data_IF_320989189584
#
_entry.id   IF_320989189584
#
_cell.length_a   1.000
_cell.length_b   1.000
_cell.length_c   1.000
_cell.angle_alpha   90.00
_cell.angle_beta   90.00
_cell.angle_gamma   90.00
#
_symmetry.space_group_name_H-M   'P 1'
#
loop_
_entity.id
_entity.type
_entity.pdbx_description
1 polymer ?
2 branched ?
3 non-polymer ?
4 non-polymer ?
5 non-polymer ?
6 non-polymer ?
7 water ?
#
# COMPACT_ATOMS: atom_id res chain seq x y z
N UNK A 1 -8.13 -40.41 -10.67
CA UNK A 1 -9.12 -40.12 -11.75
C UNK A 1 -8.82 -38.77 -12.38
N UNK A 2 -8.79 -38.73 -13.70
CA UNK A 2 -8.49 -37.51 -14.43
C UNK A 2 -9.58 -36.44 -14.29
N UNK A 3 -10.85 -36.85 -14.34
CA UNK A 3 -11.96 -35.92 -14.22
C UNK A 3 -12.09 -35.29 -12.84
N UNK A 4 -11.78 -36.06 -11.80
CA UNK A 4 -11.84 -35.55 -10.44
C UNK A 4 -10.76 -34.45 -10.27
N UNK A 5 -9.57 -34.74 -10.77
CA UNK A 5 -8.46 -33.79 -10.71
C UNK A 5 -8.78 -32.53 -11.51
N UNK A 6 -9.45 -32.70 -12.65
CA UNK A 6 -9.82 -31.56 -13.50
C UNK A 6 -10.85 -30.70 -12.79
N UNK A 7 -11.80 -31.36 -12.12
CA UNK A 7 -12.84 -30.65 -11.39
C UNK A 7 -12.20 -29.88 -10.24
N UNK A 8 -11.20 -30.48 -9.61
CA UNK A 8 -10.52 -29.82 -8.51
C UNK A 8 -9.80 -28.60 -9.04
N UNK A 9 -9.18 -28.74 -10.20
CA UNK A 9 -8.45 -27.65 -10.81
C UNK A 9 -9.33 -26.43 -11.08
N UNK A 10 -10.56 -26.68 -11.52
CA UNK A 10 -11.50 -25.57 -11.77
C UNK A 10 -11.77 -24.84 -10.47
N UNK A 11 -11.97 -25.59 -9.39
CA UNK A 11 -12.22 -25.03 -8.07
C UNK A 11 -11.01 -24.23 -7.59
N UNK A 12 -9.82 -24.75 -7.83
CA UNK A 12 -8.57 -24.09 -7.45
C UNK A 12 -8.42 -22.77 -8.19
N UNK A 13 -8.67 -22.78 -9.49
CA UNK A 13 -8.59 -21.58 -10.31
C UNK A 13 -9.59 -20.55 -9.83
N UNK A 14 -10.83 -20.98 -9.60
CA UNK A 14 -11.88 -20.08 -9.12
C UNK A 14 -11.51 -19.46 -7.78
N UNK A 15 -11.07 -20.29 -6.85
CA UNK A 15 -10.65 -19.83 -5.52
C UNK A 15 -9.56 -18.77 -5.66
N UNK A 16 -8.62 -19.02 -6.56
CA UNK A 16 -7.50 -18.13 -6.81
C UNK A 16 -7.93 -16.80 -7.41
N UNK A 17 -8.87 -16.83 -8.35
CA UNK A 17 -9.37 -15.61 -8.97
C UNK A 17 -10.07 -14.74 -7.93
N UNK A 18 -10.77 -15.39 -7.01
CA UNK A 18 -11.48 -14.67 -5.98
C UNK A 18 -10.51 -14.06 -4.98
N UNK A 19 -9.46 -14.81 -4.64
CA UNK A 19 -8.47 -14.30 -3.69
C UNK A 19 -7.70 -13.15 -4.28
N UNK A 20 -7.40 -13.24 -5.57
CA UNK A 20 -6.67 -12.18 -6.25
C UNK A 20 -7.54 -10.92 -6.30
N UNK A 21 -8.83 -11.08 -6.55
CA UNK A 21 -9.70 -9.91 -6.59
C UNK A 21 -9.80 -9.27 -5.21
N UNK A 22 -9.74 -10.09 -4.15
CA UNK A 22 -9.79 -9.58 -2.79
C UNK A 22 -8.53 -8.77 -2.47
N UNK A 23 -7.39 -9.26 -2.95
CA UNK A 23 -6.10 -8.60 -2.78
C UNK A 23 -6.16 -7.24 -3.46
N UNK A 24 -6.78 -7.17 -4.64
CA UNK A 24 -6.90 -5.90 -5.36
C UNK A 24 -7.79 -4.93 -4.59
N UNK A 25 -8.90 -5.45 -4.07
CA UNK A 25 -9.85 -4.66 -3.29
C UNK A 25 -9.21 -4.10 -2.02
N UNK A 26 -8.44 -4.94 -1.32
CA UNK A 26 -7.77 -4.50 -0.11
C UNK A 26 -6.71 -3.46 -0.42
N UNK A 27 -5.96 -3.66 -1.49
CA UNK A 27 -4.94 -2.68 -1.85
C UNK A 27 -5.56 -1.32 -2.12
N UNK A 28 -6.61 -1.28 -2.95
CA UNK A 28 -7.28 -0.03 -3.29
C UNK A 28 -7.74 0.66 -2.01
N UNK A 29 -8.45 -0.09 -1.17
CA UNK A 29 -8.97 0.39 0.12
C UNK A 29 -7.85 1.01 0.93
N UNK A 30 -6.74 0.26 1.09
CA UNK A 30 -5.60 0.74 1.85
C UNK A 30 -4.93 1.95 1.19
N UNK A 31 -5.17 2.14 -0.11
CA UNK A 31 -4.63 3.28 -0.82
C UNK A 31 -5.60 4.46 -0.81
N UNK A 32 -6.67 4.34 -0.03
CA UNK A 32 -7.63 5.42 0.08
C UNK A 32 -8.87 5.41 -0.80
N UNK A 33 -9.07 4.35 -1.59
CA UNK A 33 -10.25 4.31 -2.44
C UNK A 33 -11.52 4.38 -1.61
N UNK A 34 -12.39 5.32 -1.95
CA UNK A 34 -13.65 5.51 -1.25
C UNK A 34 -14.67 4.74 -2.07
N UNK A 35 -15.65 4.16 -1.39
CA UNK A 35 -16.70 3.37 -2.05
C UNK A 35 -17.42 4.14 -3.15
N UNK A 36 -17.49 3.54 -4.34
CA UNK A 36 -18.14 4.17 -5.48
C UNK A 36 -17.42 5.36 -6.09
N UNK A 37 -16.14 5.51 -5.75
CA UNK A 37 -15.33 6.61 -6.26
C UNK A 37 -14.12 6.01 -6.93
N UNK A 38 -13.67 6.62 -8.01
CA UNK A 38 -12.48 6.12 -8.67
C UNK A 38 -11.33 6.56 -7.79
N UNK A 39 -10.23 5.81 -7.77
CA UNK A 39 -9.11 6.20 -6.93
C UNK A 39 -7.86 6.56 -7.72
N UNK A 40 -7.06 7.44 -7.13
CA UNK A 40 -5.84 7.95 -7.73
C UNK A 40 -4.61 7.45 -6.99
N UNK A 41 -3.53 7.20 -7.73
CA UNK A 41 -2.29 6.73 -7.13
C UNK A 41 -1.14 7.36 -7.87
N UNK A 42 -0.04 7.56 -7.16
CA UNK A 42 1.17 8.13 -7.74
C UNK A 42 2.38 7.53 -7.05
N UNK A 43 3.49 7.49 -7.77
CA UNK A 43 4.74 6.98 -7.20
C UNK A 43 5.64 8.19 -6.95
N UNK A 44 5.08 9.37 -7.23
CA UNK A 44 5.76 10.65 -7.05
C UNK A 44 6.92 10.92 -8.02
N UNK A 45 6.95 10.18 -9.12
CA UNK A 45 7.99 10.34 -10.11
C UNK A 45 7.55 11.35 -11.18
N UNK A 46 8.46 12.23 -11.56
CA UNK A 46 8.19 13.22 -12.58
C UNK A 46 8.64 12.68 -13.93
N UNK A 47 7.81 12.84 -14.96
CA UNK A 47 8.12 12.35 -16.29
C UNK A 47 7.27 13.08 -17.33
N UNK A 48 7.71 13.09 -18.60
CA UNK A 48 6.94 13.77 -19.64
C UNK A 48 5.60 13.06 -19.82
N UNK A 49 4.63 13.75 -20.40
CA UNK A 49 3.29 13.20 -20.58
C UNK A 49 3.20 11.83 -21.25
N UNK A 50 3.96 11.65 -22.33
CA UNK A 50 3.95 10.37 -23.05
C UNK A 50 4.24 9.17 -22.14
N UNK A 51 5.15 9.36 -21.18
CA UNK A 51 5.53 8.30 -20.28
C UNK A 51 4.49 8.07 -19.20
N UNK A 52 3.82 9.13 -18.76
CA UNK A 52 2.79 8.99 -17.73
C UNK A 52 1.66 8.18 -18.36
N UNK A 53 1.25 8.59 -19.55
CA UNK A 53 0.17 7.93 -20.26
C UNK A 53 0.50 6.44 -20.48
N UNK A 54 1.73 6.15 -20.90
CA UNK A 54 2.13 4.77 -21.15
C UNK A 54 2.13 3.95 -19.85
N UNK A 55 2.70 4.53 -18.80
CA UNK A 55 2.77 3.88 -17.49
C UNK A 55 1.39 3.56 -16.93
N UNK A 56 0.51 4.56 -16.91
CA UNK A 56 -0.84 4.34 -16.40
C UNK A 56 -1.53 3.26 -17.21
N UNK A 57 -1.27 3.24 -18.51
CA UNK A 57 -1.88 2.25 -19.39
C UNK A 57 -1.46 0.83 -19.07
N UNK A 58 -0.17 0.61 -18.83
CA UNK A 58 0.29 -0.74 -18.52
C UNK A 58 -0.18 -1.21 -17.15
N UNK A 59 -0.69 -0.27 -16.35
CA UNK A 59 -1.23 -0.58 -15.03
C UNK A 59 -2.74 -0.74 -15.15
N UNK A 60 -3.25 -0.64 -16.38
CA UNK A 60 -4.68 -0.73 -16.67
C UNK A 60 -5.43 0.43 -16.05
N UNK A 61 -4.78 1.59 -16.04
CA UNK A 61 -5.36 2.79 -15.49
C UNK A 61 -5.41 3.84 -16.58
N UNK A 62 -5.50 5.10 -16.17
CA UNK A 62 -5.57 6.23 -17.10
C UNK A 62 -4.91 7.40 -16.37
N UNK A 63 -4.32 8.34 -17.11
CA UNK A 63 -3.73 9.52 -16.48
C UNK A 63 -4.91 10.20 -15.79
N UNK A 64 -4.70 10.62 -14.55
CA UNK A 64 -5.75 11.25 -13.73
C UNK A 64 -6.59 12.33 -14.40
N UNK A 65 -7.90 12.23 -14.25
CA UNK A 65 -8.84 13.20 -14.85
C UNK A 65 -9.83 13.69 -13.79
N UNK A 66 -9.79 15.00 -13.45
CA UNK A 66 -10.71 15.57 -12.46
C UNK A 66 -12.01 15.89 -13.19
N UNK A 67 -13.06 15.11 -12.91
CA UNK A 67 -14.36 15.30 -13.54
C UNK A 67 -15.19 16.32 -12.80
N UNK A 68 -14.72 16.74 -11.64
CA UNK A 68 -15.42 17.70 -10.80
C UNK A 68 -14.48 18.18 -9.71
N UNK A 69 -14.93 19.14 -8.92
CA UNK A 69 -14.12 19.72 -7.84
C UNK A 69 -13.65 18.73 -6.77
N UNK A 70 -14.52 17.81 -6.37
CA UNK A 70 -14.17 16.80 -5.36
C UNK A 70 -12.99 15.98 -5.84
N UNK A 71 -13.09 15.49 -7.08
CA UNK A 71 -12.04 14.69 -7.70
C UNK A 71 -10.78 15.51 -7.94
N UNK A 72 -10.97 16.79 -8.21
CA UNK A 72 -9.84 17.68 -8.43
C UNK A 72 -9.08 17.78 -7.11
N UNK A 73 -9.81 17.94 -6.01
CA UNK A 73 -9.20 18.04 -4.69
C UNK A 73 -8.49 16.72 -4.33
N UNK A 74 -9.12 15.59 -4.66
CA UNK A 74 -8.54 14.27 -4.38
C UNK A 74 -7.20 14.06 -5.12
N UNK A 75 -7.13 14.48 -6.38
CA UNK A 75 -5.91 14.37 -7.17
C UNK A 75 -4.79 15.26 -6.62
N UNK A 76 -5.14 16.50 -6.28
CA UNK A 76 -4.19 17.45 -5.72
C UNK A 76 -3.54 16.91 -4.45
N UNK A 77 -4.36 16.29 -3.60
CA UNK A 77 -3.90 15.73 -2.33
C UNK A 77 -3.00 14.53 -2.50
N UNK A 78 -3.28 13.73 -3.53
CA UNK A 78 -2.47 12.55 -3.82
C UNK A 78 -1.15 12.97 -4.46
N UNK A 79 -1.22 13.88 -5.43
CA UNK A 79 -0.05 14.37 -6.16
C UNK A 79 0.96 15.15 -5.33
N UNK A 80 0.46 16.08 -4.52
CA UNK A 80 1.29 16.93 -3.66
C UNK A 80 2.11 17.99 -4.42
N UNK A 81 2.20 17.84 -5.74
CA UNK A 81 2.94 18.77 -6.59
C UNK A 81 2.28 18.83 -7.96
N UNK A 82 2.88 19.59 -8.87
CA UNK A 82 2.33 19.72 -10.22
C UNK A 82 2.34 18.35 -10.90
N UNK A 83 1.19 17.94 -11.40
CA UNK A 83 1.04 16.65 -12.05
C UNK A 83 0.26 16.79 -13.35
N UNK A 84 0.53 15.91 -14.30
CA UNK A 84 -0.19 15.93 -15.56
C UNK A 84 -1.60 15.38 -15.36
N UNK A 85 -2.55 15.91 -16.12
CA UNK A 85 -3.93 15.45 -16.08
C UNK A 85 -4.18 14.77 -17.44
N UNK A 86 -5.19 13.92 -17.50
CA UNK A 86 -5.51 13.24 -18.75
C UNK A 86 -6.34 14.11 -19.66
N UNK A 87 -5.87 15.33 -19.89
CA UNK A 87 -6.55 16.35 -20.72
C UNK A 87 -5.51 17.01 -21.62
N UNK A 88 -5.80 17.14 -22.92
CA UNK A 88 -4.87 17.76 -23.86
C UNK A 88 -5.65 18.34 -25.03
N UNK A 89 -5.02 19.27 -25.77
CA UNK A 89 -5.63 19.83 -26.99
C UNK A 89 -4.71 19.54 -28.18
N UNK A 90 -4.08 18.36 -28.16
CA UNK A 90 -3.17 17.95 -29.23
C UNK A 90 -3.88 17.69 -30.55
N UNK A 91 -5.11 17.18 -30.49
CA UNK A 91 -5.87 16.86 -31.69
C UNK A 91 -6.33 18.09 -32.45
N UNK A 92 -6.86 19.07 -31.73
CA UNK A 92 -7.34 20.31 -32.33
C UNK A 92 -7.04 21.41 -31.34
N UNK A 93 -6.12 22.29 -31.73
CA UNK A 93 -5.71 23.40 -30.88
C UNK A 93 -6.90 24.19 -30.35
N UNK A 94 -6.89 24.39 -29.03
CA UNK A 94 -7.95 25.15 -28.37
C UNK A 94 -9.08 24.28 -27.86
N UNK A 95 -9.24 23.09 -28.44
CA UNK A 95 -10.30 22.19 -28.02
C UNK A 95 -9.73 21.09 -27.15
N UNK A 96 -9.84 21.25 -25.83
CA UNK A 96 -9.33 20.25 -24.93
C UNK A 96 -10.24 19.03 -24.88
N UNK A 97 -9.61 17.86 -24.91
CA UNK A 97 -10.32 16.58 -24.89
C UNK A 97 -9.67 15.67 -23.85
N UNK A 98 -10.45 14.74 -23.31
CA UNK A 98 -9.94 13.78 -22.34
C UNK A 98 -9.13 12.75 -23.13
N UNK A 99 -8.08 12.20 -22.53
CA UNK A 99 -7.26 11.20 -23.22
C UNK A 99 -8.07 9.97 -23.62
N UNK A 100 -9.18 9.75 -22.93
CA UNK A 100 -10.07 8.62 -23.19
C UNK A 100 -11.28 9.00 -24.05
N UNK A 101 -11.32 10.26 -24.48
CA UNK A 101 -12.43 10.72 -25.31
C UNK A 101 -13.38 11.73 -24.70
N UNK A 102 -13.91 12.59 -25.57
CA UNK A 102 -14.86 13.61 -25.15
C UNK A 102 -14.26 14.96 -24.88
N UNK A 103 -15.05 15.99 -25.13
CA UNK A 103 -14.64 17.37 -24.93
C UNK A 103 -14.65 17.69 -23.45
N UNK A 104 -13.68 18.50 -23.04
CA UNK A 104 -13.56 18.90 -21.65
C UNK A 104 -14.84 19.58 -21.15
N UNK A 105 -15.34 19.15 -20.00
CA UNK A 105 -16.52 19.80 -19.45
C UNK A 105 -16.08 20.59 -18.23
N UNK A 106 -15.99 19.94 -17.07
CA UNK A 106 -15.53 20.62 -15.87
C UNK A 106 -14.08 21.08 -16.08
N UNK A 107 -13.76 22.29 -15.63
CA UNK A 107 -12.40 22.82 -15.74
C UNK A 107 -12.06 23.68 -14.53
N UNK A 108 -10.77 23.79 -14.22
CA UNK A 108 -10.33 24.60 -13.09
C UNK A 108 -9.10 25.44 -13.46
N UNK A 109 -9.17 26.08 -14.62
CA UNK A 109 -8.06 26.89 -15.12
C UNK A 109 -7.63 28.04 -14.24
N UNK A 110 -6.33 28.30 -14.22
CA UNK A 110 -5.77 29.43 -13.48
C UNK A 110 -6.12 30.67 -14.27
N UNK A 111 -5.89 31.82 -13.65
CA UNK A 111 -6.15 33.10 -14.28
C UNK A 111 -5.31 33.21 -15.55
N UNK A 112 -5.95 33.58 -16.65
CA UNK A 112 -5.29 33.76 -17.94
C UNK A 112 -4.78 32.48 -18.64
N UNK A 113 -5.28 31.32 -18.20
CA UNK A 113 -4.90 30.04 -18.81
C UNK A 113 -6.20 29.41 -19.31
N UNK A 114 -6.14 28.56 -20.35
CA UNK A 114 -4.99 28.09 -21.14
C UNK A 114 -4.52 29.18 -22.12
N UNK A 115 -3.22 29.26 -22.35
CA UNK A 115 -2.67 30.29 -23.23
C UNK A 115 -1.80 29.80 -24.40
N UNK A 116 -1.65 28.47 -24.51
CA UNK A 116 -0.83 27.87 -25.55
C UNK A 116 0.42 28.75 -25.73
N UNK A 117 1.10 28.99 -24.62
CA UNK A 117 2.26 29.85 -24.62
C UNK A 117 3.42 29.51 -25.54
N UNK A 118 3.94 30.54 -26.20
CA UNK A 118 5.07 30.41 -27.09
C UNK A 118 4.85 29.48 -28.25
N UNK A 119 5.79 28.56 -28.44
CA UNK A 119 5.68 27.59 -29.53
C UNK A 119 4.49 26.65 -29.32
N UNK A 120 3.90 26.68 -28.13
CA UNK A 120 2.74 25.85 -27.87
C UNK A 120 2.74 25.02 -26.61
N UNK A 121 1.54 24.81 -26.08
CA UNK A 121 1.31 24.03 -24.87
C UNK A 121 0.02 23.25 -25.04
N UNK A 122 0.15 21.94 -25.20
CA UNK A 122 -0.99 21.06 -25.43
C UNK A 122 -1.39 20.14 -24.30
N UNK A 123 -0.58 20.06 -23.26
CA UNK A 123 -0.90 19.23 -22.11
C UNK A 123 -1.41 20.10 -20.96
N UNK A 124 -1.94 19.48 -19.91
CA UNK A 124 -2.50 20.20 -18.77
C UNK A 124 -1.98 19.64 -17.44
N UNK A 125 -1.58 20.52 -16.52
CA UNK A 125 -1.14 20.10 -15.21
C UNK A 125 -1.97 20.74 -14.11
N UNK A 126 -2.12 20.03 -13.01
CA UNK A 126 -2.84 20.55 -11.84
C UNK A 126 -1.68 21.05 -10.98
N UNK A 127 -1.72 22.31 -10.60
CA UNK A 127 -0.65 22.86 -9.78
C UNK A 127 -0.90 22.72 -8.30
N UNK A 128 0.06 23.15 -7.49
CA UNK A 128 -0.03 23.06 -6.03
C UNK A 128 -1.37 23.49 -5.42
N UNK A 129 -1.95 24.58 -5.90
CA UNK A 129 -3.22 25.10 -5.38
C UNK A 129 -4.46 24.45 -6.00
N UNK A 130 -4.26 23.46 -6.85
CA UNK A 130 -5.38 22.78 -7.47
C UNK A 130 -5.85 23.35 -8.79
N UNK A 131 -5.39 24.55 -9.16
CA UNK A 131 -5.79 25.17 -10.42
C UNK A 131 -5.00 24.53 -11.56
N UNK A 132 -5.48 24.72 -12.78
CA UNK A 132 -4.81 24.13 -13.94
C UNK A 132 -4.07 25.14 -14.82
N UNK A 133 -3.03 24.64 -15.49
CA UNK A 133 -2.22 25.41 -16.43
C UNK A 133 -1.85 24.51 -17.61
N UNK A 134 -1.93 25.03 -18.83
CA UNK A 134 -1.55 24.21 -19.97
C UNK A 134 -0.04 24.34 -20.13
N UNK A 135 0.62 23.23 -20.43
CA UNK A 135 2.07 23.21 -20.59
C UNK A 135 2.49 22.26 -21.69
N UNK A 136 3.76 22.33 -22.03
CA UNK A 136 4.36 21.47 -23.04
C UNK A 136 4.30 20.03 -22.52
N UNK A 137 3.93 19.10 -23.40
CA UNK A 137 3.82 17.70 -23.05
C UNK A 137 5.19 17.06 -22.81
N UNK A 138 6.24 17.80 -23.17
CA UNK A 138 7.62 17.32 -23.00
C UNK A 138 8.19 17.66 -21.63
N UNK A 139 7.49 18.48 -20.86
CA UNK A 139 7.93 18.84 -19.51
C UNK A 139 7.72 17.63 -18.60
N UNK A 140 8.45 17.58 -17.50
CA UNK A 140 8.33 16.47 -16.57
C UNK A 140 7.51 16.87 -15.36
N UNK A 141 6.39 16.19 -15.16
CA UNK A 141 5.50 16.46 -14.04
C UNK A 141 5.20 15.14 -13.35
N UNK A 142 4.67 15.19 -12.13
CA UNK A 142 4.35 13.98 -11.38
C UNK A 142 3.30 13.11 -12.07
N UNK A 143 3.56 11.79 -12.06
CA UNK A 143 2.65 10.81 -12.68
C UNK A 143 1.58 10.33 -11.71
N UNK A 144 0.34 10.66 -12.02
CA UNK A 144 -0.79 10.27 -11.19
C UNK A 144 -1.78 9.53 -12.10
N UNK A 145 -2.09 8.29 -11.74
CA UNK A 145 -3.02 7.47 -12.51
C UNK A 145 -4.31 7.33 -11.74
N UNK A 146 -5.40 7.11 -12.46
CA UNK A 146 -6.70 6.93 -11.83
C UNK A 146 -7.19 5.55 -12.25
N UNK A 147 -7.92 4.91 -11.36
CA UNK A 147 -8.49 3.59 -11.61
C UNK A 147 -9.99 3.72 -11.36
N UNK A 148 -10.83 3.06 -12.18
CA UNK A 148 -12.29 3.08 -12.11
C UNK A 148 -12.94 2.91 -10.72
N UNK A 149 -14.15 3.48 -10.60
CA UNK A 149 -14.93 3.43 -9.36
C UNK A 149 -15.48 2.03 -9.07
N UNK B 1 0.67 -38.15 -21.86
CA UNK B 1 0.51 -36.68 -22.03
C UNK B 1 -0.48 -36.06 -21.05
N UNK B 2 -1.78 -36.32 -21.23
CA UNK B 2 -2.83 -35.77 -20.37
C UNK B 2 -2.50 -35.67 -18.87
N UNK B 3 -2.20 -36.80 -18.25
CA UNK B 3 -1.86 -36.81 -16.82
C UNK B 3 -0.64 -35.97 -16.49
N UNK B 4 0.33 -35.94 -17.40
CA UNK B 4 1.55 -35.17 -17.21
C UNK B 4 1.23 -33.69 -17.30
N UNK B 5 0.44 -33.34 -18.31
CA UNK B 5 0.04 -31.95 -18.53
C UNK B 5 -0.75 -31.44 -17.32
N UNK B 6 -1.62 -32.30 -16.80
CA UNK B 6 -2.43 -31.97 -15.63
C UNK B 6 -1.54 -31.76 -14.39
N UNK B 7 -0.61 -32.68 -14.16
CA UNK B 7 0.28 -32.57 -13.00
C UNK B 7 1.10 -31.30 -13.07
N UNK B 8 1.57 -30.96 -14.26
CA UNK B 8 2.34 -29.75 -14.46
C UNK B 8 1.48 -28.53 -14.16
N UNK B 9 0.21 -28.56 -14.58
CA UNK B 9 -0.68 -27.44 -14.32
C UNK B 9 -1.02 -27.30 -12.84
N UNK B 10 -1.04 -28.41 -12.11
CA UNK B 10 -1.30 -28.36 -10.68
C UNK B 10 -0.09 -27.72 -9.99
N UNK B 11 1.11 -27.97 -10.52
CA UNK B 11 2.32 -27.41 -9.97
C UNK B 11 2.32 -25.89 -10.16
N UNK B 12 1.89 -25.43 -11.34
CA UNK B 12 1.83 -24.00 -11.63
C UNK B 12 0.82 -23.31 -10.73
N UNK B 13 -0.32 -23.95 -10.51
CA UNK B 13 -1.35 -23.39 -9.66
C UNK B 13 -0.86 -23.19 -8.24
N UNK B 14 -0.15 -24.17 -7.69
CA UNK B 14 0.35 -24.07 -6.33
C UNK B 14 1.42 -22.99 -6.23
N UNK B 15 2.19 -22.82 -7.30
CA UNK B 15 3.23 -21.81 -7.35
C UNK B 15 2.61 -20.41 -7.38
N UNK B 16 1.50 -20.29 -8.10
CA UNK B 16 0.77 -19.03 -8.23
C UNK B 16 0.13 -18.68 -6.89
N UNK B 17 -0.35 -19.71 -6.19
CA UNK B 17 -0.97 -19.54 -4.88
C UNK B 17 0.06 -19.00 -3.90
N UNK B 18 1.28 -19.52 -3.97
CA UNK B 18 2.37 -19.08 -3.08
C UNK B 18 2.72 -17.63 -3.45
N UNK B 19 2.73 -17.35 -4.75
CA UNK B 19 3.06 -16.03 -5.25
C UNK B 19 2.04 -14.99 -4.77
N UNK B 20 0.75 -15.34 -4.74
CA UNK B 20 -0.26 -14.41 -4.28
C UNK B 20 -0.10 -14.16 -2.78
N UNK B 21 0.21 -15.21 -2.04
CA UNK B 21 0.40 -15.09 -0.60
C UNK B 21 1.57 -14.14 -0.32
N UNK B 22 2.60 -14.22 -1.16
CA UNK B 22 3.75 -13.34 -0.98
C UNK B 22 3.27 -11.91 -1.21
N UNK B 23 2.42 -11.69 -2.21
CA UNK B 23 1.87 -10.38 -2.52
C UNK B 23 1.11 -9.82 -1.33
N UNK B 24 0.35 -10.68 -0.67
CA UNK B 24 -0.43 -10.28 0.50
C UNK B 24 0.48 -9.90 1.68
N UNK B 25 1.55 -10.68 1.88
CA UNK B 25 2.50 -10.41 2.96
C UNK B 25 3.19 -9.06 2.75
N UNK B 26 3.73 -8.87 1.55
CA UNK B 26 4.41 -7.63 1.20
C UNK B 26 3.48 -6.44 1.32
N UNK B 27 2.24 -6.60 0.88
CA UNK B 27 1.27 -5.50 1.01
C UNK B 27 1.09 -5.11 2.47
N UNK B 28 0.79 -6.09 3.32
CA UNK B 28 0.59 -5.85 4.74
C UNK B 28 1.80 -5.17 5.37
N UNK B 29 2.98 -5.69 5.06
CA UNK B 29 4.25 -5.13 5.56
C UNK B 29 4.43 -3.67 5.14
N UNK B 30 4.17 -3.37 3.87
CA UNK B 30 4.32 -2.02 3.35
C UNK B 30 3.35 -1.05 4.02
N UNK B 31 2.23 -1.59 4.48
CA UNK B 31 1.21 -0.81 5.14
C UNK B 31 1.44 -0.68 6.64
N UNK B 32 2.53 -1.26 7.13
CA UNK B 32 2.84 -1.16 8.54
C UNK B 32 2.48 -2.32 9.45
N UNK B 33 1.98 -3.43 8.92
CA UNK B 33 1.65 -4.56 9.77
C UNK B 33 2.91 -5.03 10.50
N UNK B 34 2.80 -5.15 11.82
CA UNK B 34 3.91 -5.58 12.64
C UNK B 34 3.82 -7.09 12.80
N UNK B 35 4.97 -7.72 12.96
CA UNK B 35 5.07 -9.16 13.11
C UNK B 35 4.29 -9.68 14.32
N UNK B 36 3.42 -10.66 14.09
CA UNK B 36 2.62 -11.24 15.15
C UNK B 36 1.57 -10.29 15.69
N UNK B 37 1.24 -9.24 14.94
CA UNK B 37 0.26 -8.28 15.38
C UNK B 37 -0.82 -8.16 14.32
N UNK B 38 -2.04 -7.86 14.77
CA UNK B 38 -3.16 -7.71 13.85
C UNK B 38 -2.93 -6.55 12.91
N UNK B 39 -3.44 -6.68 11.70
CA UNK B 39 -3.28 -5.66 10.67
C UNK B 39 -4.56 -4.83 10.62
N UNK B 40 -4.45 -3.56 11.01
CA UNK B 40 -5.58 -2.63 10.97
C UNK B 40 -5.40 -1.70 9.78
N UNK B 41 -6.48 -1.41 9.07
CA UNK B 41 -6.39 -0.58 7.88
C UNK B 41 -7.65 0.24 7.66
N UNK B 42 -7.47 1.44 7.11
CA UNK B 42 -8.56 2.36 6.82
C UNK B 42 -8.37 3.02 5.46
N UNK B 43 -9.47 3.45 4.86
CA UNK B 43 -9.43 4.18 3.60
C UNK B 43 -9.72 5.64 3.94
N UNK B 44 -9.88 5.90 5.23
CA UNK B 44 -10.16 7.23 5.80
C UNK B 44 -11.54 7.75 5.45
N UNK B 45 -12.44 6.85 5.08
CA UNK B 45 -13.80 7.22 4.72
C UNK B 45 -14.71 7.06 5.92
N UNK B 46 -15.51 8.09 6.18
CA UNK B 46 -16.46 8.09 7.29
C UNK B 46 -17.80 7.64 6.73
N UNK B 47 -18.42 6.67 7.40
CA UNK B 47 -19.71 6.14 6.97
C UNK B 47 -20.42 5.58 8.20
N UNK B 48 -21.72 5.26 8.07
CA UNK B 48 -22.42 4.71 9.22
C UNK B 48 -21.94 3.28 9.52
N UNK B 49 -22.14 2.83 10.76
CA UNK B 49 -21.71 1.50 11.19
C UNK B 49 -22.06 0.36 10.26
N UNK B 50 -23.33 0.27 9.85
CA UNK B 50 -23.78 -0.79 8.96
C UNK B 50 -22.90 -0.90 7.71
N UNK B 51 -22.48 0.26 7.21
CA UNK B 51 -21.62 0.35 6.03
C UNK B 51 -20.22 -0.16 6.35
N UNK B 52 -19.70 0.22 7.51
CA UNK B 52 -18.38 -0.20 7.94
C UNK B 52 -18.35 -1.74 7.99
N UNK B 53 -19.37 -2.33 8.61
CA UNK B 53 -19.47 -3.78 8.72
C UNK B 53 -19.53 -4.42 7.34
N UNK B 54 -20.23 -3.76 6.42
CA UNK B 54 -20.39 -4.26 5.06
C UNK B 54 -19.05 -4.23 4.33
N UNK B 55 -18.39 -3.09 4.39
CA UNK B 55 -17.10 -2.92 3.73
C UNK B 55 -16.07 -3.96 4.21
N UNK B 56 -15.81 -3.99 5.52
CA UNK B 56 -14.84 -4.94 6.05
C UNK B 56 -15.15 -6.39 5.69
N UNK B 57 -16.43 -6.75 5.74
CA UNK B 57 -16.87 -8.10 5.42
C UNK B 57 -16.56 -8.42 3.95
N UNK B 58 -16.73 -7.42 3.09
CA UNK B 58 -16.48 -7.57 1.66
C UNK B 58 -14.98 -7.80 1.39
N UNK B 59 -14.15 -7.29 2.27
CA UNK B 59 -12.69 -7.44 2.18
C UNK B 59 -12.26 -8.66 2.96
N UNK B 60 -13.24 -9.39 3.48
CA UNK B 60 -13.02 -10.57 4.30
C UNK B 60 -12.24 -10.24 5.57
N UNK B 61 -12.67 -9.15 6.20
CA UNK B 61 -12.07 -8.70 7.44
C UNK B 61 -13.22 -8.49 8.42
N UNK B 62 -12.99 -7.71 9.45
CA UNK B 62 -14.00 -7.41 10.46
C UNK B 62 -13.74 -5.99 10.95
N UNK B 63 -14.73 -5.37 11.57
CA UNK B 63 -14.58 -4.01 12.08
C UNK B 63 -13.53 -4.08 13.19
N UNK B 64 -12.57 -3.16 13.19
CA UNK B 64 -11.52 -3.18 14.18
C UNK B 64 -11.96 -3.27 15.64
N UNK B 65 -11.31 -4.17 16.38
CA UNK B 65 -11.59 -4.40 17.80
C UNK B 65 -10.31 -4.42 18.63
N UNK B 66 -10.20 -3.51 19.62
CA UNK B 66 -9.02 -3.45 20.50
C UNK B 66 -9.23 -4.47 21.61
N UNK B 67 -8.33 -5.43 21.75
CA UNK B 67 -8.44 -6.44 22.80
C UNK B 67 -7.66 -5.97 24.03
N UNK B 68 -6.75 -5.02 23.81
CA UNK B 68 -5.91 -4.46 24.86
C UNK B 68 -5.45 -3.06 24.47
N UNK B 69 -4.75 -2.40 25.37
CA UNK B 69 -4.26 -1.04 25.15
C UNK B 69 -3.31 -0.94 23.97
N UNK B 70 -2.58 -2.02 23.72
CA UNK B 70 -1.61 -2.07 22.62
C UNK B 70 -2.35 -1.98 21.29
N UNK B 71 -3.40 -2.78 21.15
CA UNK B 71 -4.18 -2.80 19.92
C UNK B 71 -5.02 -1.54 19.79
N UNK B 72 -5.43 -1.01 20.93
CA UNK B 72 -6.24 0.22 20.97
C UNK B 72 -5.40 1.37 20.43
N UNK B 73 -4.11 1.36 20.76
CA UNK B 73 -3.17 2.38 20.33
C UNK B 73 -2.92 2.26 18.82
N UNK B 74 -2.76 1.02 18.36
CA UNK B 74 -2.54 0.75 16.95
C UNK B 74 -3.72 1.22 16.09
N UNK B 75 -4.94 0.97 16.58
CA UNK B 75 -6.15 1.38 15.86
C UNK B 75 -6.21 2.91 15.79
N UNK B 76 -5.92 3.53 16.93
CA UNK B 76 -5.90 4.99 17.05
C UNK B 76 -4.95 5.61 16.02
N UNK B 77 -3.74 5.10 15.94
CA UNK B 77 -2.72 5.59 15.03
C UNK B 77 -3.10 5.41 13.56
N UNK B 78 -3.89 4.39 13.27
CA UNK B 78 -4.33 4.10 11.90
C UNK B 78 -5.47 5.02 11.45
N UNK B 79 -6.48 5.17 12.30
CA UNK B 79 -7.63 6.00 11.96
C UNK B 79 -7.31 7.49 11.97
N UNK B 80 -6.61 7.93 13.01
CA UNK B 80 -6.23 9.33 13.18
C UNK B 80 -7.43 10.25 13.42
N UNK B 81 -8.64 9.66 13.46
CA UNK B 81 -9.88 10.40 13.69
C UNK B 81 -10.83 9.46 14.43
N UNK B 82 -12.05 9.91 14.69
CA UNK B 82 -13.04 9.08 15.36
C UNK B 82 -13.39 7.94 14.41
N UNK B 83 -13.33 6.71 14.90
CA UNK B 83 -13.61 5.54 14.09
C UNK B 83 -14.48 4.52 14.85
N UNK B 84 -15.38 3.87 14.14
CA UNK B 84 -16.24 2.85 14.77
C UNK B 84 -15.39 1.64 15.15
N UNK B 85 -15.78 1.00 16.24
CA UNK B 85 -15.11 -0.21 16.72
C UNK B 85 -16.14 -1.33 16.53
N UNK B 86 -15.68 -2.58 16.41
CA UNK B 86 -16.60 -3.69 16.24
C UNK B 86 -17.25 -4.09 17.54
N UNK B 87 -17.84 -3.12 18.23
CA UNK B 87 -18.48 -3.33 19.53
C UNK B 87 -19.80 -2.56 19.58
N UNK B 88 -20.87 -3.21 20.04
CA UNK B 88 -22.19 -2.57 20.13
C UNK B 88 -22.99 -3.21 21.25
N UNK B 89 -24.00 -2.50 21.75
CA UNK B 89 -24.91 -3.08 22.74
C UNK B 89 -26.30 -3.00 22.13
N UNK B 90 -26.34 -3.15 20.80
CA UNK B 90 -27.57 -3.10 20.01
C UNK B 90 -28.58 -4.16 20.39
N UNK B 91 -28.08 -5.38 20.60
CA UNK B 91 -28.92 -6.51 20.97
C UNK B 91 -29.49 -6.34 22.37
N UNK B 92 -28.61 -6.07 23.33
CA UNK B 92 -29.04 -5.90 24.72
C UNK B 92 -28.36 -4.69 25.37
N UNK B 93 -29.15 -3.65 25.57
CA UNK B 93 -28.67 -2.40 26.18
C UNK B 93 -27.84 -2.61 27.44
N UNK B 94 -26.70 -1.93 27.50
CA UNK B 94 -25.82 -2.03 28.65
C UNK B 94 -24.79 -3.14 28.59
N UNK B 95 -25.07 -4.14 27.77
CA UNK B 95 -24.17 -5.28 27.61
C UNK B 95 -23.48 -5.23 26.26
N UNK B 96 -22.29 -4.65 26.25
CA UNK B 96 -21.53 -4.53 25.00
C UNK B 96 -20.91 -5.84 24.57
N UNK B 97 -21.00 -6.12 23.27
CA UNK B 97 -20.47 -7.34 22.68
C UNK B 97 -19.76 -7.07 21.36
N UNK B 98 -18.74 -7.87 21.08
CA UNK B 98 -17.97 -7.77 19.84
C UNK B 98 -18.84 -8.25 18.70
N UNK B 99 -18.69 -7.64 17.51
CA UNK B 99 -19.50 -8.04 16.36
C UNK B 99 -19.18 -9.49 15.93
N UNK B 100 -18.07 -10.03 16.43
CA UNK B 100 -17.64 -11.39 16.14
C UNK B 100 -18.06 -12.34 17.27
N UNK B 101 -18.81 -11.80 18.22
CA UNK B 101 -19.28 -12.58 19.34
C UNK B 101 -18.48 -12.36 20.60
N UNK B 102 -19.15 -12.46 21.75
CA UNK B 102 -18.48 -12.29 23.01
C UNK B 102 -18.66 -10.94 23.68
N UNK B 103 -18.54 -10.96 25.00
CA UNK B 103 -18.68 -9.78 25.82
C UNK B 103 -17.31 -9.15 25.96
N UNK B 104 -17.29 -7.87 26.31
CA UNK B 104 -16.06 -7.11 26.47
C UNK B 104 -15.06 -7.68 27.46
N UNK B 105 -13.80 -7.75 27.02
CA UNK B 105 -12.71 -8.23 27.84
C UNK B 105 -11.83 -7.03 28.17
N UNK B 106 -11.92 -5.99 27.36
CA UNK B 106 -11.16 -4.77 27.52
C UNK B 106 -12.01 -3.57 27.07
N UNK B 107 -11.84 -2.45 27.76
CA UNK B 107 -12.58 -1.24 27.43
C UNK B 107 -11.72 -0.03 27.80
N UNK B 108 -12.05 1.13 27.23
CA UNK B 108 -11.30 2.36 27.49
C UNK B 108 -12.28 3.54 27.33
N UNK B 109 -13.36 3.48 28.09
CA UNK B 109 -14.39 4.50 28.04
C UNK B 109 -13.93 5.87 28.47
N UNK B 110 -14.60 6.88 27.94
CA UNK B 110 -14.31 8.27 28.24
C UNK B 110 -15.09 8.60 29.52
N UNK B 111 -14.77 9.72 30.15
CA UNK B 111 -15.45 10.13 31.38
C UNK B 111 -16.95 10.23 31.11
N UNK B 112 -17.73 9.59 31.99
CA UNK B 112 -19.18 9.58 31.89
C UNK B 112 -19.73 8.80 30.71
N UNK B 113 -18.95 7.85 30.20
CA UNK B 113 -19.39 7.01 29.09
C UNK B 113 -19.26 5.56 29.56
N UNK B 114 -20.14 4.68 29.06
CA UNK B 114 -21.21 4.99 28.11
C UNK B 114 -22.46 5.61 28.76
N UNK B 115 -23.14 6.50 28.05
CA UNK B 115 -24.34 7.14 28.59
C UNK B 115 -25.62 6.88 27.81
N UNK B 116 -25.53 6.10 26.73
CA UNK B 116 -26.69 5.78 25.89
C UNK B 116 -27.53 7.03 25.69
N UNK B 117 -26.83 8.13 25.44
CA UNK B 117 -27.43 9.46 25.28
C UNK B 117 -28.65 9.61 24.39
N UNK B 118 -29.60 10.40 24.88
CA UNK B 118 -30.81 10.70 24.15
C UNK B 118 -31.56 9.48 23.66
N UNK B 119 -31.90 9.48 22.37
CA UNK B 119 -32.64 8.39 21.75
C UNK B 119 -31.98 7.03 21.90
N UNK B 120 -30.69 7.04 22.27
CA UNK B 120 -29.96 5.80 22.44
C UNK B 120 -28.73 5.73 21.59
N UNK B 121 -27.66 5.21 22.17
CA UNK B 121 -26.39 5.06 21.49
C UNK B 121 -25.93 3.62 21.70
N UNK B 122 -25.94 2.85 20.63
CA UNK B 122 -25.55 1.45 20.68
C UNK B 122 -24.21 1.09 20.07
N UNK B 123 -23.59 2.04 19.38
CA UNK B 123 -22.28 1.80 18.78
C UNK B 123 -21.17 2.44 19.60
N UNK B 124 -19.93 2.15 19.24
CA UNK B 124 -18.79 2.66 19.96
C UNK B 124 -17.72 3.22 19.04
N UNK B 125 -17.19 4.40 19.37
CA UNK B 125 -16.14 5.02 18.59
C UNK B 125 -14.93 5.28 19.44
N UNK B 126 -13.76 5.19 18.83
CA UNK B 126 -12.51 5.46 19.50
C UNK B 126 -12.22 6.91 19.06
N UNK B 127 -12.12 7.80 20.02
CA UNK B 127 -11.88 9.22 19.74
C UNK B 127 -10.49 9.69 20.17
N UNK B 128 -10.43 10.82 20.86
CA UNK B 128 -9.18 11.42 21.35
C UNK B 128 -8.50 10.56 22.39
N UNK B 129 -7.18 10.48 22.32
CA UNK B 129 -6.37 9.70 23.25
C UNK B 129 -6.73 8.23 23.22
N UNK B 130 -7.52 7.83 22.22
CA UNK B 130 -7.93 6.44 22.11
C UNK B 130 -9.06 6.11 23.07
N UNK B 131 -9.68 7.12 23.67
CA UNK B 131 -10.78 6.93 24.61
C UNK B 131 -12.04 6.61 23.84
N UNK B 132 -12.96 5.88 24.48
CA UNK B 132 -14.19 5.47 23.82
C UNK B 132 -15.41 6.26 24.24
N UNK B 133 -16.39 6.30 23.35
CA UNK B 133 -17.65 6.98 23.59
C UNK B 133 -18.68 6.19 22.81
N UNK B 134 -19.83 5.92 23.42
CA UNK B 134 -20.88 5.20 22.69
C UNK B 134 -21.63 6.23 21.86
N UNK B 135 -22.04 5.87 20.65
CA UNK B 135 -22.74 6.79 19.77
C UNK B 135 -23.78 6.08 18.92
N UNK B 136 -24.59 6.87 18.23
CA UNK B 136 -25.61 6.32 17.37
C UNK B 136 -24.90 5.65 16.20
N UNK B 137 -25.35 4.44 15.88
CA UNK B 137 -24.77 3.65 14.79
C UNK B 137 -25.03 4.28 13.43
N UNK B 138 -25.95 5.24 13.37
CA UNK B 138 -26.27 5.93 12.11
C UNK B 138 -25.31 7.06 11.80
N UNK B 139 -24.56 7.50 12.81
CA UNK B 139 -23.58 8.55 12.59
C UNK B 139 -22.50 8.00 11.66
N UNK B 140 -21.69 8.87 11.08
CA UNK B 140 -20.66 8.45 10.14
C UNK B 140 -19.28 8.67 10.71
N UNK B 141 -18.54 7.58 10.89
CA UNK B 141 -17.19 7.65 11.45
C UNK B 141 -16.27 6.83 10.55
N UNK B 142 -14.96 7.02 10.74
CA UNK B 142 -13.94 6.34 9.96
C UNK B 142 -14.05 4.81 10.00
N UNK B 143 -14.02 4.20 8.83
CA UNK B 143 -14.08 2.75 8.69
C UNK B 143 -12.67 2.20 8.84
N UNK B 144 -12.48 1.34 9.83
CA UNK B 144 -11.20 0.72 10.11
C UNK B 144 -11.43 -0.79 10.17
N UNK B 145 -10.81 -1.52 9.25
CA UNK B 145 -10.96 -2.97 9.20
C UNK B 145 -9.77 -3.66 9.83
N UNK B 146 -10.01 -4.90 10.26
CA UNK B 146 -9.00 -5.71 10.94
C UNK B 146 -8.74 -6.99 10.17
N UNK B 147 -7.46 -7.38 10.12
CA UNK B 147 -7.06 -8.60 9.43
C UNK B 147 -6.12 -9.36 10.39
N UNK B 148 -6.12 -10.69 10.32
CA UNK B 148 -5.29 -11.55 11.18
C UNK B 148 -3.80 -11.23 11.30
N UNK B 149 -3.26 -11.56 12.46
CA UNK B 149 -1.85 -11.36 12.78
C UNK B 149 -0.98 -12.40 12.07
N UNK C 1 -14.21 -32.76 -24.35
CA UNK C 1 -14.27 -32.05 -23.04
C UNK C 1 -12.95 -32.09 -22.28
N UNK C 2 -12.45 -33.27 -21.93
CA UNK C 2 -11.19 -33.37 -21.18
C UNK C 2 -10.05 -32.51 -21.76
N UNK C 3 -9.73 -32.73 -23.02
CA UNK C 3 -8.65 -31.99 -23.67
C UNK C 3 -8.99 -30.51 -23.84
N UNK C 4 -10.27 -30.21 -24.05
CA UNK C 4 -10.70 -28.82 -24.21
C UNK C 4 -10.60 -28.07 -22.88
N UNK C 5 -11.07 -28.72 -21.82
CA UNK C 5 -11.02 -28.15 -20.49
C UNK C 5 -9.57 -28.00 -20.06
N UNK C 6 -8.74 -28.99 -20.39
CA UNK C 6 -7.33 -28.95 -20.03
C UNK C 6 -6.64 -27.79 -20.75
N UNK C 7 -6.99 -27.57 -22.00
CA UNK C 7 -6.40 -26.49 -22.78
C UNK C 7 -6.84 -25.14 -22.22
N UNK C 8 -8.11 -25.03 -21.88
CA UNK C 8 -8.61 -23.80 -21.33
C UNK C 8 -7.92 -23.47 -20.00
N UNK C 9 -7.70 -24.49 -19.18
CA UNK C 9 -7.05 -24.30 -17.88
C UNK C 9 -5.69 -23.67 -18.04
N UNK C 10 -4.99 -24.07 -19.08
CA UNK C 10 -3.67 -23.53 -19.37
C UNK C 10 -3.83 -22.02 -19.62
N UNK C 11 -4.84 -21.68 -20.41
CA UNK C 11 -5.15 -20.29 -20.72
C UNK C 11 -5.54 -19.51 -19.47
N UNK C 12 -6.26 -20.17 -18.56
CA UNK C 12 -6.69 -19.56 -17.29
C UNK C 12 -5.51 -19.25 -16.40
N UNK C 13 -4.57 -20.19 -16.32
CA UNK C 13 -3.38 -20.03 -15.49
C UNK C 13 -2.49 -18.92 -16.03
N UNK C 14 -2.31 -18.87 -17.34
CA UNK C 14 -1.50 -17.81 -17.93
C UNK C 14 -2.15 -16.46 -17.71
N UNK C 15 -3.48 -16.42 -17.80
CA UNK C 15 -4.19 -15.16 -17.57
C UNK C 15 -3.96 -14.72 -16.12
N UNK C 16 -4.05 -15.67 -15.18
CA UNK C 16 -3.83 -15.35 -13.78
C UNK C 16 -2.42 -14.86 -13.49
N UNK C 17 -1.43 -15.42 -14.19
CA UNK C 17 -0.05 -15.01 -14.02
C UNK C 17 0.13 -13.56 -14.43
N UNK C 18 -0.52 -13.17 -15.52
CA UNK C 18 -0.45 -11.79 -16.03
C UNK C 18 -1.11 -10.84 -15.04
N UNK C 19 -2.25 -11.28 -14.50
CA UNK C 19 -2.98 -10.48 -13.53
C UNK C 19 -2.18 -10.25 -12.27
N UNK C 20 -1.56 -11.28 -11.73
CA UNK C 20 -0.76 -11.15 -10.52
C UNK C 20 0.45 -10.25 -10.79
N UNK C 21 1.03 -10.35 -11.99
CA UNK C 21 2.17 -9.51 -12.35
C UNK C 21 1.75 -8.06 -12.26
N UNK C 22 0.57 -7.80 -12.80
CA UNK C 22 -0.02 -6.47 -12.81
C UNK C 22 -0.28 -5.99 -11.39
N UNK C 23 -0.82 -6.87 -10.55
CA UNK C 23 -1.09 -6.54 -9.16
C UNK C 23 0.23 -6.16 -8.49
N UNK C 24 1.29 -6.90 -8.81
CA UNK C 24 2.60 -6.61 -8.25
C UNK C 24 3.13 -5.24 -8.74
N UNK C 25 2.96 -4.95 -10.03
CA UNK C 25 3.41 -3.67 -10.57
C UNK C 25 2.66 -2.52 -9.91
N UNK C 26 1.33 -2.66 -9.81
CA UNK C 26 0.52 -1.62 -9.21
C UNK C 26 0.91 -1.36 -7.77
N UNK C 27 1.18 -2.42 -7.01
CA UNK C 27 1.55 -2.24 -5.62
C UNK C 27 2.88 -1.52 -5.46
N UNK C 28 3.86 -1.88 -6.30
CA UNK C 28 5.19 -1.27 -6.25
C UNK C 28 5.07 0.23 -6.55
N UNK C 29 4.29 0.53 -7.57
CA UNK C 29 4.02 1.90 -8.00
C UNK C 29 3.37 2.69 -6.86
N UNK C 30 2.35 2.09 -6.24
CA UNK C 30 1.64 2.71 -5.12
C UNK C 30 2.57 3.06 -3.95
N UNK C 31 3.62 2.25 -3.80
CA UNK C 31 4.59 2.43 -2.73
C UNK C 31 5.75 3.33 -3.10
N UNK C 32 5.64 3.99 -4.27
CA UNK C 32 6.68 4.90 -4.72
C UNK C 32 7.83 4.33 -5.52
N UNK C 33 7.70 3.13 -6.05
CA UNK C 33 8.80 2.59 -6.84
C UNK C 33 8.98 3.41 -8.12
N UNK C 34 10.20 3.88 -8.34
CA UNK C 34 10.54 4.70 -9.50
C UNK C 34 11.06 3.77 -10.58
N UNK C 35 10.83 4.11 -11.84
CA UNK C 35 11.28 3.28 -12.96
C UNK C 35 12.80 3.13 -12.98
N UNK C 36 13.27 1.90 -13.09
CA UNK C 36 14.70 1.63 -13.13
C UNK C 36 15.44 1.74 -11.82
N UNK C 37 14.72 2.08 -10.74
CA UNK C 37 15.33 2.23 -9.41
C UNK C 37 14.84 1.12 -8.49
N UNK C 38 15.71 0.70 -7.58
CA UNK C 38 15.36 -0.33 -6.59
C UNK C 38 14.40 0.33 -5.61
N UNK C 39 13.55 -0.43 -4.97
CA UNK C 39 12.71 0.21 -3.99
C UNK C 39 12.85 -0.44 -2.63
N UNK C 40 12.90 0.45 -1.63
CA UNK C 40 13.06 0.07 -0.25
C UNK C 40 11.72 0.21 0.45
N UNK C 41 11.39 -0.75 1.30
CA UNK C 41 10.11 -0.76 2.00
C UNK C 41 10.33 -1.08 3.48
N UNK C 42 9.49 -0.52 4.34
CA UNK C 42 9.56 -0.76 5.77
C UNK C 42 8.18 -0.77 6.40
N UNK C 43 8.00 -1.58 7.45
CA UNK C 43 6.74 -1.61 8.19
C UNK C 43 6.96 -0.76 9.44
N UNK C 44 8.16 -0.18 9.52
CA UNK C 44 8.59 0.68 10.62
C UNK C 44 8.74 -0.06 11.96
N UNK C 45 8.91 -1.37 11.90
CA UNK C 45 9.07 -2.14 13.12
C UNK C 45 10.55 -2.31 13.44
N UNK C 46 10.90 -2.15 14.71
CA UNK C 46 12.27 -2.31 15.15
C UNK C 46 12.48 -3.74 15.61
N UNK C 47 13.55 -4.38 15.17
CA UNK C 47 13.87 -5.75 15.55
C UNK C 47 15.35 -6.00 15.37
N UNK C 48 15.88 -7.11 15.93
CA UNK C 48 17.30 -7.44 15.81
C UNK C 48 17.62 -7.78 14.36
N UNK C 49 18.90 -7.68 14.01
CA UNK C 49 19.33 -7.95 12.64
C UNK C 49 18.88 -9.30 12.06
N UNK C 50 19.00 -10.36 12.84
CA UNK C 50 18.60 -11.70 12.40
C UNK C 50 17.13 -11.73 11.96
N UNK C 51 16.30 -10.98 12.67
CA UNK C 51 14.87 -10.91 12.37
C UNK C 51 14.62 -10.16 11.08
N UNK C 52 15.37 -9.09 10.86
CA UNK C 52 15.24 -8.27 9.65
C UNK C 52 15.59 -9.17 8.45
N UNK C 53 16.70 -9.89 8.57
CA UNK C 53 17.14 -10.78 7.50
C UNK C 53 16.07 -11.84 7.22
N UNK C 54 15.51 -12.39 8.29
CA UNK C 54 14.49 -13.42 8.16
C UNK C 54 13.23 -12.87 7.51
N UNK C 55 12.86 -11.66 7.89
CA UNK C 55 11.68 -11.02 7.35
C UNK C 55 11.84 -10.65 5.88
N UNK C 56 12.95 -10.02 5.52
CA UNK C 56 13.15 -9.66 4.12
C UNK C 56 13.22 -10.87 3.20
N UNK C 57 13.86 -11.95 3.66
CA UNK C 57 13.96 -13.19 2.88
C UNK C 57 12.57 -13.77 2.63
N UNK C 58 11.71 -13.64 3.64
CA UNK C 58 10.35 -14.13 3.56
C UNK C 58 9.53 -13.33 2.53
N UNK C 59 9.93 -12.09 2.32
CA UNK C 59 9.26 -11.21 1.36
C UNK C 59 9.98 -11.30 0.02
N UNK C 60 10.96 -12.18 -0.06
CA UNK C 60 11.77 -12.38 -1.26
C UNK C 60 12.53 -11.12 -1.62
N UNK C 61 12.99 -10.42 -0.59
CA UNK C 61 13.77 -9.21 -0.77
C UNK C 61 15.07 -9.42 -0.01
N UNK C 62 15.80 -8.34 0.21
CA UNK C 62 17.07 -8.40 0.95
C UNK C 62 17.12 -7.23 1.92
N UNK C 63 17.96 -7.29 2.94
CA UNK C 63 18.06 -6.18 3.88
C UNK C 63 18.68 -5.04 3.05
N UNK C 64 18.09 -3.85 3.14
CA UNK C 64 18.54 -2.69 2.38
C UNK C 64 20.03 -2.43 2.35
N UNK C 65 20.58 -2.27 1.15
CA UNK C 65 22.00 -1.97 0.95
C UNK C 65 22.21 -0.79 0.01
N UNK C 66 22.81 0.30 0.51
CA UNK C 66 23.06 1.48 -0.32
C UNK C 66 24.35 1.32 -1.13
N UNK C 67 24.24 1.34 -2.46
CA UNK C 67 25.40 1.21 -3.34
C UNK C 67 26.00 2.57 -3.71
N UNK C 68 25.31 3.64 -3.37
CA UNK C 68 25.79 4.99 -3.68
C UNK C 68 25.02 6.00 -2.82
N UNK C 69 25.41 7.27 -2.93
CA UNK C 69 24.78 8.34 -2.15
C UNK C 69 23.29 8.48 -2.39
N UNK C 70 22.87 8.26 -3.64
CA UNK C 70 21.48 8.34 -4.05
C UNK C 70 20.64 7.32 -3.27
N UNK C 71 21.04 6.06 -3.33
CA UNK C 71 20.34 4.99 -2.63
C UNK C 71 20.43 5.13 -1.12
N UNK C 72 21.52 5.73 -0.64
CA UNK C 72 21.71 5.94 0.79
C UNK C 72 20.65 6.90 1.30
N UNK C 73 20.40 7.95 0.51
CA UNK C 73 19.40 8.96 0.84
C UNK C 73 18.02 8.31 0.75
N UNK C 74 17.81 7.55 -0.32
CA UNK C 74 16.55 6.84 -0.55
C UNK C 74 16.15 6.01 0.68
N UNK C 75 17.09 5.20 1.17
CA UNK C 75 16.87 4.35 2.34
C UNK C 75 16.55 5.19 3.57
N UNK C 76 17.31 6.27 3.75
CA UNK C 76 17.14 7.17 4.88
C UNK C 76 15.72 7.76 4.92
N UNK C 77 15.20 8.15 3.76
CA UNK C 77 13.86 8.72 3.70
C UNK C 77 12.81 7.69 4.06
N UNK C 78 13.00 6.47 3.56
CA UNK C 78 12.08 5.37 3.81
C UNK C 78 12.02 5.03 5.29
N UNK C 79 13.19 4.77 5.88
CA UNK C 79 13.29 4.40 7.29
C UNK C 79 12.80 5.44 8.28
N UNK C 80 13.16 6.71 8.03
CA UNK C 80 12.79 7.84 8.88
C UNK C 80 13.48 7.85 10.24
N UNK C 81 14.19 6.76 10.55
CA UNK C 81 14.90 6.60 11.82
C UNK C 81 15.97 5.54 11.58
N UNK C 82 16.89 5.33 12.52
CA UNK C 82 17.96 4.34 12.32
C UNK C 82 17.47 2.94 11.99
N UNK C 83 18.00 2.40 10.89
CA UNK C 83 17.65 1.08 10.39
C UNK C 83 18.90 0.28 10.05
N UNK C 84 18.76 -1.04 10.06
CA UNK C 84 19.87 -1.93 9.72
C UNK C 84 20.11 -1.94 8.21
N UNK C 85 21.36 -2.16 7.84
CA UNK C 85 21.76 -2.26 6.45
C UNK C 85 22.25 -3.70 6.29
N UNK C 86 22.19 -4.22 5.07
CA UNK C 86 22.64 -5.59 4.83
C UNK C 86 24.15 -5.65 4.72
N UNK C 87 24.83 -5.19 5.76
CA UNK C 87 26.29 -5.15 5.79
C UNK C 87 26.72 -5.52 7.21
N UNK C 88 27.66 -6.46 7.33
CA UNK C 88 28.18 -6.92 8.63
C UNK C 88 29.63 -7.38 8.48
N UNK C 89 30.36 -7.48 9.59
CA UNK C 89 31.73 -7.98 9.56
C UNK C 89 31.77 -9.19 10.49
N UNK C 90 30.67 -9.96 10.47
CA UNK C 90 30.55 -11.16 11.30
C UNK C 90 31.52 -12.25 10.90
N UNK C 91 31.80 -12.37 9.60
CA UNK C 91 32.71 -13.41 9.12
C UNK C 91 34.16 -13.14 9.54
N UNK C 92 34.61 -11.92 9.37
CA UNK C 92 35.97 -11.54 9.73
C UNK C 92 35.91 -10.16 10.33
N UNK C 93 36.22 -10.08 11.63
CA UNK C 93 36.20 -8.80 12.32
C UNK C 93 37.01 -7.76 11.56
N UNK C 94 36.37 -6.63 11.29
CA UNK C 94 37.04 -5.55 10.58
C UNK C 94 36.78 -5.55 9.09
N UNK C 95 36.38 -6.69 8.54
CA UNK C 95 36.11 -6.79 7.09
C UNK C 95 34.61 -6.80 6.80
N UNK C 96 34.02 -5.63 6.59
CA UNK C 96 32.60 -5.52 6.29
C UNK C 96 32.27 -6.03 4.89
N UNK C 97 31.22 -6.82 4.82
CA UNK C 97 30.80 -7.42 3.59
C UNK C 97 29.30 -7.32 3.47
N UNK C 98 28.80 -7.40 2.24
CA UNK C 98 27.38 -7.36 2.00
C UNK C 98 26.81 -8.69 2.50
N UNK C 99 25.55 -8.71 2.92
CA UNK C 99 24.93 -9.97 3.35
C UNK C 99 24.77 -10.83 2.10
N UNK C 100 24.86 -10.17 0.95
CA UNK C 100 24.77 -10.79 -0.36
C UNK C 100 26.18 -11.11 -0.88
N UNK C 101 27.18 -11.00 0.01
CA UNK C 101 28.56 -11.27 -0.34
C UNK C 101 29.39 -10.18 -1.00
N UNK C 102 30.67 -10.13 -0.65
CA UNK C 102 31.55 -9.13 -1.24
C UNK C 102 31.91 -7.93 -0.38
N UNK C 103 33.05 -7.32 -0.71
CA UNK C 103 33.55 -6.14 -0.01
C UNK C 103 32.73 -4.93 -0.42
N UNK C 104 32.64 -3.94 0.46
CA UNK C 104 31.88 -2.73 0.19
C UNK C 104 32.46 -1.91 -0.96
N UNK C 105 31.57 -1.50 -1.87
CA UNK C 105 31.94 -0.70 -3.03
C UNK C 105 31.65 0.77 -2.75
N UNK C 106 30.98 1.02 -1.64
CA UNK C 106 30.61 2.37 -1.23
C UNK C 106 30.35 2.30 0.26
N UNK C 107 30.70 3.38 0.97
CA UNK C 107 30.49 3.47 2.41
C UNK C 107 30.25 4.91 2.81
N UNK C 108 29.58 5.12 3.94
CA UNK C 108 29.30 6.47 4.44
C UNK C 108 29.48 6.46 5.95
N UNK C 109 30.63 5.96 6.39
CA UNK C 109 30.96 5.86 7.81
C UNK C 109 31.13 7.20 8.52
N UNK C 110 30.59 7.28 9.73
CA UNK C 110 30.73 8.48 10.56
C UNK C 110 32.21 8.47 11.01
N UNK C 111 32.73 9.63 11.41
CA UNK C 111 34.13 9.72 11.82
C UNK C 111 34.51 8.72 12.94
N UNK C 112 35.54 7.93 12.64
CA UNK C 112 36.05 6.90 13.55
C UNK C 112 35.18 5.65 13.64
N UNK C 113 34.33 5.45 12.64
CA UNK C 113 33.47 4.29 12.60
C UNK C 113 33.90 3.55 11.34
N UNK C 114 33.81 2.22 11.32
CA UNK C 114 33.32 1.30 12.35
C UNK C 114 34.41 1.04 13.41
N UNK C 115 34.00 0.92 14.66
CA UNK C 115 34.96 0.72 15.74
C UNK C 115 34.79 -0.51 16.63
N UNK C 116 33.82 -1.38 16.34
CA UNK C 116 33.57 -2.58 17.13
C UNK C 116 33.56 -2.24 18.63
N UNK C 117 32.86 -1.16 18.96
CA UNK C 117 32.77 -0.66 20.32
C UNK C 117 32.40 -1.62 21.43
N UNK C 118 33.16 -1.56 22.52
CA UNK C 118 32.90 -2.38 23.68
C UNK C 118 32.92 -3.87 23.40
N UNK C 119 31.87 -4.56 23.82
CA UNK C 119 31.75 -5.99 23.62
C UNK C 119 31.72 -6.41 22.15
N UNK C 120 31.54 -5.45 21.25
CA UNK C 120 31.53 -5.77 19.84
C UNK C 120 30.32 -5.23 19.10
N UNK C 121 30.55 -4.86 17.84
CA UNK C 121 29.52 -4.32 16.95
C UNK C 121 29.86 -4.86 15.58
N UNK C 122 29.01 -5.75 15.08
CA UNK C 122 29.21 -6.38 13.78
C UNK C 122 28.17 -6.02 12.73
N UNK C 123 27.16 -5.26 13.11
CA UNK C 123 26.11 -4.85 12.18
C UNK C 123 26.23 -3.37 11.91
N UNK C 124 25.50 -2.88 10.92
CA UNK C 124 25.55 -1.47 10.54
C UNK C 124 24.17 -0.83 10.45
N UNK C 125 24.04 0.40 10.95
CA UNK C 125 22.78 1.13 10.85
C UNK C 125 23.03 2.47 10.21
N UNK C 126 22.08 2.88 9.39
CA UNK C 126 22.15 4.18 8.73
C UNK C 126 21.40 5.06 9.72
N UNK C 127 22.08 6.05 10.27
CA UNK C 127 21.47 6.93 11.24
C UNK C 127 20.49 7.90 10.59
N UNK C 128 19.87 8.76 11.40
CA UNK C 128 18.90 9.73 10.90
C UNK C 128 19.48 10.69 9.86
N UNK C 129 20.78 10.97 9.97
CA UNK C 129 21.46 11.87 9.04
C UNK C 129 22.14 11.17 7.86
N UNK C 130 21.89 9.87 7.72
CA UNK C 130 22.45 9.12 6.60
C UNK C 130 23.81 8.48 6.80
N UNK C 131 24.56 8.92 7.80
CA UNK C 131 25.87 8.35 8.07
C UNK C 131 25.72 6.94 8.64
N UNK C 132 26.80 6.17 8.60
CA UNK C 132 26.76 4.80 9.11
C UNK C 132 27.51 4.65 10.42
N UNK C 133 27.01 3.74 11.25
CA UNK C 133 27.63 3.39 12.52
C UNK C 133 27.48 1.89 12.68
N UNK C 134 28.56 1.21 13.05
CA UNK C 134 28.46 -0.22 13.28
C UNK C 134 27.91 -0.35 14.69
N UNK C 135 26.97 -1.27 14.87
CA UNK C 135 26.34 -1.49 16.16
C UNK C 135 26.10 -2.99 16.41
N UNK C 136 25.70 -3.31 17.62
CA UNK C 136 25.41 -4.69 17.99
C UNK C 136 24.23 -5.18 17.15
N UNK C 137 24.37 -6.39 16.61
CA UNK C 137 23.33 -7.00 15.81
C UNK C 137 22.10 -7.36 16.62
N UNK C 138 22.25 -7.38 17.94
CA UNK C 138 21.16 -7.72 18.84
C UNK C 138 20.28 -6.54 19.19
N UNK C 139 20.71 -5.33 18.85
CA UNK C 139 19.92 -4.14 19.10
C UNK C 139 18.76 -4.14 18.11
N UNK C 140 17.66 -3.51 18.50
CA UNK C 140 16.47 -3.44 17.66
C UNK C 140 16.44 -2.17 16.84
N UNK C 141 16.55 -2.33 15.53
CA UNK C 141 16.54 -1.22 14.60
C UNK C 141 15.43 -1.44 13.58
N UNK C 142 15.09 -0.39 12.84
CA UNK C 142 14.03 -0.46 11.84
C UNK C 142 14.35 -1.38 10.66
N UNK C 143 13.39 -2.24 10.35
CA UNK C 143 13.48 -3.21 9.25
C UNK C 143 13.17 -2.56 7.92
N UNK C 144 14.13 -2.58 7.00
CA UNK C 144 13.95 -1.98 5.69
C UNK C 144 14.38 -3.02 4.65
N UNK C 145 13.44 -3.49 3.86
CA UNK C 145 13.75 -4.48 2.84
C UNK C 145 13.93 -3.82 1.49
N UNK C 146 14.75 -4.44 0.66
CA UNK C 146 15.07 -3.96 -0.66
C UNK C 146 14.60 -4.92 -1.73
N UNK C 147 14.09 -4.37 -2.82
CA UNK C 147 13.62 -5.15 -3.95
C UNK C 147 14.29 -4.55 -5.20
N UNK C 148 14.62 -5.39 -6.19
CA UNK C 148 15.28 -4.97 -7.43
C UNK C 148 14.57 -3.97 -8.32
N UNK C 149 15.37 -3.23 -9.08
CA UNK C 149 14.90 -2.21 -10.01
C UNK C 149 14.04 -2.82 -11.11
#
# INVERSE_FOLDING_TARGET
AIEVKLANMEAEINTLKSKLELTNKLHAFSMGKKSGKKFFVTNHERMPFSKVKALCSELRGTVAIPRNAEENKAIQEVAKTSAFLGITDEVTEGQFMYVTGGRLTYSNWKKDEPNDHGSGEDCVTIVDNGLWNDISCQKKKTAVCEFPA
AIEVKLANMEAEINTLKSKLELTNKLHAFSMGKKSGKKFFVTNHERMPFSKVKALCSELRGTVAIPRNAEENKAIQEVAKTSAFLGITDEVTEGQFMYVTGGRLTYSNWKKDEPNDHGSGEDCVTIVDNGLWNDISCQKKKTAVCEFPA
AIEVKLANMEAEINTLKSKLELTNKLHAFSMGKKSGKKFFVTNHERMPFSKVKALCSELRGTVAIPRNAEENKAIQEVAKTSAFLGITDEVTEGQFMYVTGGRLTYSNWKKDEPNDHGSGEDCVTIVDNGLWNDISCQKKKTAVCEFPA
#
